data_IF_675872504871
#
_entry.id   IF_675872504871
#
_cell.length_a   1.000
_cell.length_b   1.000
_cell.length_c   1.000
_cell.angle_alpha   90.00
_cell.angle_beta   90.00
_cell.angle_gamma   90.00
#
_symmetry.space_group_name_H-M   'P 1'
#
loop_
_entity.id
_entity.type
_entity.pdbx_description
1 polymer ?
#
# COMPACT_ATOMS: atom_id res chain seq x y z
N UNK A 1 19.02 12.37 -4.06
CA UNK A 1 18.03 11.76 -4.20
C UNK A 1 17.32 11.57 -2.93
N UNK A 2 16.10 11.98 -2.97
CA UNK A 2 15.31 12.30 -1.53
C UNK A 2 14.75 10.93 -0.75
N UNK A 3 14.66 9.97 -2.44
CA UNK A 3 13.67 8.77 -1.96
C UNK A 3 15.20 7.95 -1.05
N UNK A 4 16.47 8.40 -1.57
CA UNK A 4 17.58 7.33 -1.46
C UNK A 4 18.13 8.06 -0.12
N UNK A 5 17.71 9.50 0.21
CA UNK A 5 18.51 9.32 1.66
C UNK A 5 17.85 9.10 2.54
N UNK A 6 16.17 8.93 2.23
CA UNK A 6 14.95 8.23 3.14
C UNK A 6 15.65 6.89 3.52
N UNK A 7 15.58 6.26 2.87
CA UNK A 7 16.26 4.65 3.14
C UNK A 7 17.16 4.73 3.85
N UNK A 8 18.74 5.64 3.28
CA UNK A 8 19.42 5.77 4.38
C UNK A 8 19.29 6.03 5.62
N UNK A 9 18.51 6.87 6.20
CA UNK A 9 17.76 7.38 7.70
C UNK A 9 17.05 6.39 8.27
N UNK A 10 16.05 5.45 7.23
CA UNK A 10 15.39 4.43 7.94
C UNK A 10 16.44 3.39 8.22
N UNK A 11 17.61 2.43 7.23
CA UNK A 11 18.62 1.94 7.62
C UNK A 11 19.15 2.37 9.03
N UNK A 12 19.38 3.27 9.44
CA UNK A 12 19.72 4.14 10.45
C UNK A 12 18.86 4.23 11.67
N UNK A 13 17.62 3.97 11.79
CA UNK A 13 16.70 3.83 12.44
C UNK A 13 16.24 5.28 12.61
N UNK A 14 16.63 6.37 12.13
CA UNK A 14 16.55 7.67 12.24
C UNK A 14 15.19 7.79 11.60
N UNK A 15 13.93 7.59 12.45
CA UNK A 15 12.64 7.58 11.86
C UNK A 15 12.10 9.14 11.42
N UNK A 16 12.78 9.98 12.19
CA UNK A 16 11.90 11.42 12.12
C UNK A 16 12.37 11.69 10.66
N UNK A 17 13.71 11.79 10.64
CA UNK A 17 14.66 11.79 9.49
C UNK A 17 14.28 10.92 8.07
N UNK A 18 14.30 10.02 7.93
CA UNK A 18 13.35 9.30 7.20
C UNK A 18 12.35 9.68 6.41
N UNK A 19 11.04 9.82 7.20
CA UNK A 19 9.77 10.28 7.33
C UNK A 19 9.93 11.68 6.13
N UNK A 20 10.73 12.65 6.76
CA UNK A 20 10.91 14.00 6.12
C UNK A 20 11.30 13.36 4.92
N UNK A 21 12.34 13.13 4.29
CA UNK A 21 13.07 12.75 3.72
C UNK A 21 11.80 12.23 2.14
N UNK A 22 11.29 10.79 2.72
CA UNK A 22 9.94 10.43 1.78
C UNK A 22 9.21 11.52 1.77
N UNK A 23 8.22 12.33 3.00
CA UNK A 23 7.76 13.38 2.29
C UNK A 23 8.10 14.14 1.36
N UNK A 24 9.48 14.63 1.40
CA UNK A 24 10.05 15.26 0.54
C UNK A 24 10.05 15.26 -0.89
N UNK A 25 10.52 13.74 -1.05
CA UNK A 25 10.21 13.37 -2.21
C UNK A 25 9.20 13.08 -2.67
N UNK A 26 7.88 12.96 -1.99
CA UNK A 26 7.03 13.04 -2.32
C UNK A 26 6.39 14.14 -3.28
N UNK A 27 6.42 15.38 -2.95
CA UNK A 27 6.59 16.55 -3.06
C UNK A 27 7.33 16.92 -4.54
N UNK A 28 8.46 15.97 -4.76
CA UNK A 28 8.94 16.48 -5.92
C UNK A 28 9.29 15.65 -6.91
N UNK A 29 9.23 14.86 -6.67
CA UNK A 29 9.18 13.53 -7.93
C UNK A 29 7.63 13.56 -8.56
N UNK A 30 7.68 13.51 -9.90
CA UNK A 30 6.81 13.61 -10.67
C UNK A 30 6.50 12.08 -11.63
N UNK A 31 6.99 11.08 -11.49
CA UNK A 31 7.25 10.24 -12.18
C UNK A 31 6.22 8.97 -10.98
N UNK A 32 5.15 8.22 -11.70
CA UNK A 32 4.50 7.75 -11.20
C UNK A 32 5.03 6.42 -10.27
N UNK A 33 5.95 5.78 -11.25
CA UNK A 33 7.10 4.61 -10.30
C UNK A 33 7.92 5.56 -9.05
N UNK A 34 8.15 6.36 -9.12
CA UNK A 34 8.91 7.19 -7.86
C UNK A 34 7.79 7.55 -6.86
N UNK A 35 7.30 8.14 -7.44
CA UNK A 35 6.46 8.35 -6.48
C UNK A 35 5.70 7.01 -5.45
N UNK A 36 5.39 6.18 -6.41
CA UNK A 36 5.06 4.78 -5.83
C UNK A 36 5.58 4.17 -4.56
N UNK A 37 6.96 3.98 -5.36
CA UNK A 37 8.14 3.69 -4.80
C UNK A 37 8.10 4.56 -2.91
N UNK A 38 8.10 5.89 -2.99
CA UNK A 38 8.23 6.56 -1.79
C UNK A 38 6.72 6.98 -1.00
N UNK A 39 5.62 6.56 -1.74
CA UNK A 39 4.52 6.08 -0.82
C UNK A 39 4.91 5.11 0.09
N UNK A 40 5.50 3.50 -0.53
CA UNK A 40 5.59 2.39 -0.54
C UNK A 40 6.47 2.08 1.15
N UNK A 41 7.83 3.15 0.55
CA UNK A 41 8.83 3.44 1.73
C UNK A 41 8.38 4.01 3.26
N UNK A 42 7.25 5.15 2.87
CA UNK A 42 6.17 5.81 3.66
C UNK A 42 5.99 5.03 4.51
N UNK A 43 5.36 4.43 4.18
CA UNK A 43 3.89 3.61 4.94
C UNK A 43 4.75 2.60 5.75
N UNK A 44 5.49 2.01 4.93
CA UNK A 44 6.36 1.00 5.76
C UNK A 44 7.40 1.33 6.69
N UNK A 45 7.87 2.57 6.58
CA UNK A 45 8.18 3.46 8.03
C UNK A 45 7.21 3.38 9.24
N UNK A 46 5.97 4.12 8.94
CA UNK A 46 5.05 4.09 9.77
C UNK A 46 4.88 2.94 10.02
N UNK A 47 4.62 1.68 9.48
CA UNK A 47 4.01 0.53 9.57
C UNK A 47 5.01 -0.52 10.70
N UNK A 48 6.55 0.05 10.68
CA UNK A 48 7.57 -0.85 11.26
C UNK A 48 7.84 0.32 13.22
N UNK A 49 6.74 1.75 12.95
CA UNK A 49 6.84 2.06 14.23
C UNK A 49 5.56 2.08 14.71
N UNK A 50 4.89 0.81 14.61
CA UNK A 50 3.18 0.81 14.66
C UNK A 50 1.99 1.80 14.81
N UNK A 51 2.59 2.73 14.23
CA UNK A 51 1.53 3.68 13.45
C UNK A 51 0.83 3.18 12.03
N UNK A 52 -0.32 2.36 12.65
CA UNK A 52 -1.16 1.59 11.54
C UNK A 52 -2.04 2.33 10.97
N UNK A 53 -2.47 3.28 12.13
CA UNK A 53 -3.24 4.54 10.99
C UNK A 53 -2.79 5.21 10.42
N UNK A 54 -1.95 6.07 10.40
CA UNK A 54 -1.16 6.49 9.90
C UNK A 54 -0.60 5.89 8.33
N UNK A 55 -0.07 4.98 8.65
CA UNK A 55 0.15 4.01 7.16
C UNK A 55 -1.12 3.89 6.76
N UNK A 56 -2.14 3.47 6.86
CA UNK A 56 -3.32 3.73 6.26
C UNK A 56 -3.84 4.81 5.31
N UNK A 57 -4.08 6.10 5.88
CA UNK A 57 -3.67 6.93 5.53
C UNK A 57 -2.55 7.57 3.90
N UNK A 58 -1.45 6.90 4.15
CA UNK A 58 -0.40 6.73 3.76
C UNK A 58 -1.17 5.90 2.32
N UNK A 59 -1.27 4.75 2.19
CA UNK A 59 -1.85 4.22 1.44
C UNK A 59 -3.03 4.71 0.38
N UNK A 60 -3.82 5.15 1.08
CA UNK A 60 -5.12 6.04 0.97
C UNK A 60 -4.75 7.03 -0.23
N UNK A 61 -3.67 7.67 0.40
CA UNK A 61 -2.93 8.80 -0.22
C UNK A 61 -2.42 8.39 -1.69
N UNK A 62 -1.83 7.43 -1.63
CA UNK A 62 -0.90 6.47 -2.78
C UNK A 62 -1.98 5.81 -3.43
N UNK A 63 -2.83 5.38 -3.57
CA UNK A 63 -4.27 5.07 -4.70
C UNK A 63 -4.99 6.59 -5.02
N UNK A 64 -5.14 8.05 -4.53
CA UNK A 64 -5.33 9.13 -5.18
C UNK A 64 -4.90 9.74 -5.90
N UNK A 65 -2.74 9.43 -5.50
CA UNK A 65 -1.94 10.28 -6.01
C UNK A 65 -1.36 9.75 -7.19
N UNK A 66 -1.24 8.59 -7.59
CA UNK A 66 -0.47 7.27 -8.12
C UNK A 66 -1.34 6.74 -9.14
N UNK A 67 -1.74 6.69 -10.27
CA UNK A 67 -2.74 5.91 -10.73
C UNK A 67 -1.69 4.98 -11.41
N UNK A 68 -2.29 3.46 -10.99
CA UNK A 68 -1.73 2.29 -11.66
C UNK A 68 -2.35 0.82 -11.18
N UNK A 69 -1.83 -0.30 -11.63
CA UNK A 69 -2.59 -1.31 -11.18
C UNK A 69 -1.86 -2.53 -9.86
N UNK A 70 -1.02 -1.14 -8.90
CA UNK A 70 -0.50 -2.12 -7.62
C UNK A 70 -1.45 -2.53 -6.96
N UNK A 71 -1.26 -3.69 -6.38
CA UNK A 71 -2.19 -4.20 -5.52
C UNK A 71 -1.84 -3.66 -4.42
N UNK A 72 -0.63 -3.55 -3.90
CA UNK A 72 0.04 -2.92 -2.70
C UNK A 72 -1.03 -2.25 -1.71
N UNK A 73 -0.87 -0.74 -1.91
CA UNK A 73 -1.40 -0.38 -1.02
C UNK A 73 -3.23 -0.91 -0.76
N UNK A 74 -3.63 -1.22 -1.49
CA UNK A 74 -5.04 -1.96 -1.46
C UNK A 74 -4.99 -3.42 -0.40
N UNK A 75 -4.15 -4.28 -0.85
CA UNK A 75 -3.49 -5.64 0.02
C UNK A 75 -3.50 -4.75 1.61
N UNK A 76 -2.65 -3.89 1.51
CA UNK A 76 -2.19 -3.46 3.16
C UNK A 76 -3.24 -2.92 3.68
N UNK A 77 -4.12 -1.90 3.35
CA UNK A 77 -5.54 -1.63 3.05
C UNK A 77 -6.21 -2.68 3.93
N UNK A 78 -7.14 -3.58 3.49
CA UNK A 78 -7.17 -4.98 3.68
C UNK A 78 -6.83 -5.60 4.38
N UNK A 79 -5.90 -5.59 5.11
CA UNK A 79 -4.41 -6.23 6.23
C UNK A 79 -5.26 -5.23 7.47
N UNK A 80 -5.00 -3.60 7.65
CA UNK A 80 -5.05 -2.87 8.58
C UNK A 80 -6.76 -3.27 8.54
N UNK A 81 -7.54 -3.04 7.77
CA UNK A 81 -9.38 -3.23 8.43
C UNK A 81 -9.03 -4.82 9.11
N UNK A 82 -8.72 -6.04 8.91
CA UNK A 82 -9.22 -7.44 9.01
C UNK A 82 -8.47 -7.30 10.25
N UNK A 83 -7.08 -6.29 10.52
CA UNK A 83 -6.16 -6.99 11.68
C UNK A 83 -6.12 -6.21 12.78
N UNK A 84 -6.75 -4.69 12.44
CA UNK A 84 -6.73 -3.47 13.56
C UNK A 84 -7.88 -3.03 13.62
N UNK A 85 -9.03 -2.75 12.21
CA UNK A 85 -10.26 -2.09 12.96
C UNK A 85 -11.07 -3.43 12.92
N UNK A 86 -10.72 -4.41 13.01
CA UNK A 86 -11.63 -5.90 13.06
C UNK A 86 -12.80 -5.61 11.55
N UNK A 87 -12.71 -4.85 10.80
CA UNK A 87 -14.49 -5.22 10.17
C UNK A 87 -13.10 -5.42 8.80
N UNK A 88 -14.07 -6.70 8.51
CA UNK A 88 -13.86 -8.14 7.61
C UNK A 88 -14.63 -7.46 6.38
N UNK A 89 -15.52 -6.16 6.89
CA UNK A 89 -16.32 -5.55 5.64
C UNK A 89 -15.69 -5.10 4.90
N UNK A 90 -14.86 -3.71 5.19
CA UNK A 90 -13.95 -3.10 4.60
C UNK A 90 -12.67 -3.66 3.71
N UNK A 91 -12.21 -4.84 4.47
CA UNK A 91 -10.90 -5.94 4.28
C UNK A 91 -11.59 -6.75 2.84
N UNK A 92 -13.02 -6.88 3.76
CA UNK A 92 -12.83 -7.76 1.95
C UNK A 92 -13.31 -6.26 0.95
N UNK A 93 -13.84 -5.42 1.05
CA UNK A 93 -13.93 -4.38 -0.12
C UNK A 93 -12.85 -3.89 -0.94
N UNK A 94 -11.37 -3.71 0.61
CA UNK A 94 -10.32 -3.22 0.04
C UNK A 94 -9.69 -4.37 -1.26
N UNK A 95 -9.95 -5.92 -0.67
CA UNK A 95 -9.64 -7.07 -1.30
C UNK A 95 -10.06 -6.94 -2.95
N UNK A 96 -11.55 -6.63 -3.05
CA UNK A 96 -12.27 -6.64 -4.38
C UNK A 96 -12.15 -5.31 -5.12
N UNK A 97 -11.30 -4.39 -4.88
CA UNK A 97 -10.80 -3.37 -5.42
C UNK A 97 -9.61 -3.36 -5.92
N UNK A 98 -8.63 -4.25 -5.46
CA UNK A 98 -7.54 -4.76 -6.07
C UNK A 98 -7.53 -5.49 -6.78
N UNK A 99 -8.44 -6.71 -7.14
CA UNK A 99 -9.24 -7.42 -7.92
C UNK A 99 -9.47 -6.96 -8.84
N UNK A 100 -10.63 -6.26 -8.76
CA UNK A 100 -11.60 -5.26 -10.06
C UNK A 100 -10.18 -4.09 -10.90
N UNK A 101 -9.30 -3.74 -10.38
CA UNK A 101 -8.40 -2.89 -11.03
C UNK A 101 -7.29 -3.93 -11.63
N UNK A 102 -6.74 -4.78 -10.95
CA UNK A 102 -6.04 -5.79 -12.13
C UNK A 102 -6.72 -5.98 -12.94
N UNK A 103 -7.96 -7.13 -13.10
CA UNK A 103 -8.78 -7.90 -14.37
C UNK A 103 -9.20 -6.24 -14.76
N UNK A 104 -9.30 -5.13 -14.71
CA UNK A 104 -9.22 -4.21 -15.73
C UNK A 104 -8.49 -3.49 -16.72
N UNK A 105 -6.93 -3.72 -16.08
CA UNK A 105 -5.92 -3.73 -16.65
C UNK A 105 -5.68 -4.75 -17.98
N UNK A 106 -4.35 -3.97 -18.99
CA UNK A 106 -4.65 -5.32 -19.91
C UNK A 106 -3.79 -6.62 -19.81
N UNK A 107 -4.00 -7.39 -20.48
CA UNK A 107 -3.63 -8.52 -20.54
C UNK A 107 -2.32 -8.77 -20.29
N UNK A 108 -1.34 -7.81 -20.35
CA UNK A 108 -0.42 -7.88 -20.36
C UNK A 108 0.35 -7.52 -19.15
N UNK A 109 -0.39 -6.35 -18.69
CA UNK A 109 -0.15 -5.88 -17.01
C UNK A 109 -0.54 -6.97 -16.19
N UNK A 110 -1.29 -7.66 -16.50
CA UNK A 110 -2.41 -8.82 -15.73
C UNK A 110 -1.72 -10.07 -15.08
N UNK A 111 -0.96 -9.58 -13.80
CA UNK A 111 -0.31 -11.37 -13.10
C UNK A 111 -1.68 -12.10 -12.47
N UNK A 112 -1.62 -13.18 -13.84
CA UNK A 112 -2.55 -14.37 -13.06
C UNK A 112 -2.18 -14.76 -11.73
N UNK A 113 -0.87 -14.72 -11.14
CA UNK A 113 -0.31 -15.01 -9.54
C UNK A 113 -1.20 -14.30 -8.80
N UNK A 114 -1.41 -12.42 -8.83
CA UNK A 114 -1.46 -11.73 -8.16
C UNK A 114 -3.18 -12.21 -8.10
N UNK A 115 -3.71 -12.13 -9.08
CA UNK A 115 -5.20 -12.39 -8.92
C UNK A 115 -5.59 -13.39 -8.27
N UNK A 116 -4.95 -14.48 -8.52
CA UNK A 116 -5.43 -16.10 -7.47
C UNK A 116 -4.93 -15.46 -6.32
N UNK A 117 -3.57 -14.71 -5.61
CA UNK A 117 -3.50 -14.59 -3.87
C UNK A 117 -4.98 -13.55 -3.50
N UNK A 118 -4.97 -12.60 -4.27
CA UNK A 118 -5.84 -11.62 -3.93
C UNK A 118 -7.83 -12.28 -3.75
N UNK A 119 -7.79 -13.52 -4.76
CA UNK A 119 -9.33 -14.38 -5.02
C UNK A 119 -9.09 -15.40 -3.61
N UNK A 120 -7.93 -15.65 -3.06
CA UNK A 120 -7.67 -16.66 -2.06
C UNK A 120 -7.60 -16.07 -1.02
N UNK A 121 -7.64 -14.63 -0.75
CA UNK A 121 -7.48 -13.71 0.43
C UNK A 121 -8.92 -13.22 0.78
N UNK A 122 -9.61 -13.03 -0.14
CA UNK A 122 -11.49 -12.73 0.00
C UNK A 122 -11.83 -13.81 0.38
N UNK A 123 -11.86 -15.06 0.05
CA UNK A 123 -12.40 -15.94 -0.11
C UNK A 123 -12.23 -16.66 1.51
N UNK A 124 -11.24 -16.39 2.05
CA UNK A 124 -10.55 -16.24 3.57
C UNK A 124 -11.36 -15.35 4.76
N UNK A 125 -11.62 -14.37 3.64
CA UNK A 125 -12.45 -13.20 4.36
C UNK A 125 -13.68 -13.29 4.48
N UNK A 126 -14.46 -13.82 3.52
CA UNK A 126 -16.11 -13.98 3.42
C UNK A 126 -16.19 -15.27 4.34
N UNK A 127 -15.36 -16.06 4.29
CA UNK A 127 -15.64 -17.51 5.86
C UNK A 127 -15.48 -17.12 6.81
N UNK A 128 -14.58 -15.89 7.09
CA UNK A 128 -14.96 -15.23 8.73
C UNK A 128 -16.22 -14.71 8.90
N UNK A 129 -16.90 -14.53 8.12
CA UNK A 129 -17.65 -13.60 7.84
C UNK A 129 -18.90 -14.03 8.45
N UNK A 130 -19.30 -15.30 7.86
CA UNK A 130 -20.59 -16.27 8.06
C UNK A 130 -20.18 -16.86 9.89
#
# INVERSE_FOLDING_TARGET
DWLSLGRCYADQERWPEAERAFTAALERLTGNSAQADAFAELAQLQKRQNRWAEAAETWQRWLSTVPGIDPTPYVELAKYCEWHCKDLEQAAMWTQWALHNLQSAPAWQRSGAQVAELEHRLARIQRKQK
#
